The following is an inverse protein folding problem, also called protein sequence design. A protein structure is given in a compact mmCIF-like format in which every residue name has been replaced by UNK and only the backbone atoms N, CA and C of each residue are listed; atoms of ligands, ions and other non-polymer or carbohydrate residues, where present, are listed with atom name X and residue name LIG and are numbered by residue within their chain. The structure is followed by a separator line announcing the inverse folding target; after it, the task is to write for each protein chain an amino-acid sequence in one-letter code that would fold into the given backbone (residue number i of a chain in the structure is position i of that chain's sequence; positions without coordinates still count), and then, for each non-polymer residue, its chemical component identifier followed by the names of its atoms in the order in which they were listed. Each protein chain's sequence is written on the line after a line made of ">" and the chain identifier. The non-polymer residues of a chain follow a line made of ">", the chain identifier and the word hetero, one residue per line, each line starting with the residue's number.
data_IF_731315500613
#
_entry.id   IF_731315500613
#
_cell.length_a   1.000
_cell.length_b   1.000
_cell.length_c   1.000
_cell.angle_alpha   90.00
_cell.angle_beta   90.00
_cell.angle_gamma   90.00
#
_symmetry.space_group_name_H-M   'P 1'
#
loop_
_entity.id
_entity.type
_entity.pdbx_description
1 polymer ?
#
# COMPACT_ATOMS: atom_id res chain seq x y z
N UNK A 1 5.05 -9.18 11.17
CA UNK A 1 3.72 -8.74 10.11
C UNK A 1 3.13 -6.78 10.17
N UNK A 2 3.88 -6.75 11.60
CA UNK A 2 4.01 -5.24 11.75
C UNK A 2 4.74 -4.42 10.55
N UNK A 3 6.18 -5.06 10.55
CA UNK A 3 6.85 -4.53 9.62
C UNK A 3 6.19 -4.72 7.79
N UNK A 4 5.18 -5.66 7.82
CA UNK A 4 4.84 -5.80 6.67
C UNK A 4 3.89 -4.58 6.34
N UNK A 5 2.63 -4.48 7.50
CA UNK A 5 1.95 -3.13 7.67
C UNK A 5 2.66 -2.09 7.63
N UNK A 6 3.75 -1.94 8.71
CA UNK A 6 4.03 -0.27 8.30
C UNK A 6 4.76 0.08 7.14
N UNK A 7 5.68 -1.20 6.33
CA UNK A 7 6.01 -0.65 5.22
C UNK A 7 4.84 -0.55 3.96
N UNK A 8 3.86 -1.11 4.08
CA UNK A 8 2.60 -0.66 3.04
C UNK A 8 1.64 0.47 3.50
N UNK A 9 1.70 0.89 4.90
CA UNK A 9 1.62 2.68 4.63
C UNK A 9 2.37 3.20 4.30
N UNK A 10 3.55 3.77 4.48
CA UNK A 10 4.62 4.18 4.40
C UNK A 10 4.61 4.21 2.68
N UNK A 11 5.07 2.78 2.19
CA UNK A 11 4.02 3.34 1.02
C UNK A 11 3.12 3.58 0.27
N UNK A 12 2.13 3.40 0.94
CA UNK A 12 0.54 4.21 0.29
C UNK A 12 0.79 5.77 0.43
N UNK A 13 1.78 6.29 1.48
CA UNK A 13 1.63 7.50 1.49
C UNK A 13 2.09 8.38 0.73
N UNK A 14 3.68 7.99 0.57
CA UNK A 14 4.95 8.76 -0.38
C UNK A 14 4.62 8.56 -1.70
N UNK A 15 3.91 7.41 -2.70
CA UNK A 15 3.31 7.15 -3.67
C UNK A 15 2.31 7.69 -3.99
N UNK A 16 1.20 8.12 -3.38
CA UNK A 16 -0.27 8.49 -3.21
C UNK A 16 -0.13 9.70 -3.67
N UNK A 17 -0.65 10.58 -4.65
CA UNK A 17 -1.17 12.15 -4.47
C UNK A 17 -1.62 12.74 -3.72
N UNK A 18 -1.65 13.59 -2.89
CA UNK A 18 -2.55 13.84 -1.64
C UNK A 18 -3.59 15.53 -3.09
N UNK A 19 -4.67 15.42 -3.13
CA UNK A 19 -4.86 16.31 -3.69
C UNK A 19 -6.21 16.95 -2.52
N UNK A 20 -5.31 18.14 -2.01
CA UNK A 20 -5.39 18.95 -1.42
C UNK A 20 -6.93 19.79 -2.16
N UNK A 21 -7.79 20.28 -1.26
CA UNK A 21 -9.22 20.87 -1.49
C UNK A 21 -8.75 22.53 -1.81
N UNK A 22 -7.79 23.05 -1.14
CA UNK A 22 -7.32 24.30 -1.14
C UNK A 22 -5.88 23.96 -2.56
N UNK A 23 -5.70 23.24 -2.81
CA UNK A 23 -4.87 23.17 -4.23
C UNK A 23 -4.93 22.23 -4.81
N UNK A 24 -5.94 21.90 -5.43
CA UNK A 24 -6.21 20.64 -6.44
C UNK A 24 -5.24 20.56 -7.80
N UNK A 25 -4.30 21.36 -7.93
CA UNK A 25 -3.51 21.31 -8.64
C UNK A 25 -2.10 20.63 -7.85
N UNK A 26 -1.98 20.49 -6.73
CA UNK A 26 -0.66 19.79 -6.57
C UNK A 26 -0.42 18.58 -6.51
N UNK A 27 0.88 18.01 -6.69
CA UNK A 27 1.56 17.09 -6.93
C UNK A 27 1.97 16.43 -5.78
N UNK A 28 2.08 17.17 -4.85
CA UNK A 28 2.47 16.37 -3.65
C UNK A 28 2.29 14.88 -3.08
N UNK A 29 2.55 14.46 -2.59
CA UNK A 29 2.79 12.99 -2.05
C UNK A 29 1.92 13.26 -1.01
N UNK A 30 1.25 12.80 -0.11
CA UNK A 30 0.52 12.58 1.24
C UNK A 30 1.50 12.55 2.23
N UNK A 31 2.80 11.97 2.16
CA UNK A 31 4.08 12.21 2.99
C UNK A 31 4.72 13.77 2.86
N UNK A 32 4.68 14.12 1.65
CA UNK A 32 5.66 15.34 1.26
C UNK A 32 4.25 16.50 1.89
N UNK A 33 3.26 16.09 1.34
CA UNK A 33 1.75 17.55 2.01
C UNK A 33 1.80 16.86 3.67
N UNK A 34 2.78 16.24 4.44
CA UNK A 34 3.00 16.67 6.25
C UNK A 34 1.63 15.85 6.43
N UNK A 35 1.07 14.60 6.10
CA UNK A 35 0.43 13.36 6.14
C UNK A 35 1.74 12.35 6.75
N UNK A 36 0.72 11.56 7.92
CA UNK A 36 1.44 10.64 8.33
C UNK A 36 0.76 9.02 8.95
N UNK A 37 1.09 7.99 9.06
CA UNK A 37 0.18 7.19 9.54
C UNK A 37 -1.11 7.49 10.74
N UNK A 38 -0.75 8.58 11.37
CA UNK A 38 -1.39 9.36 12.65
C UNK A 38 -2.30 10.16 12.15
N UNK A 39 -2.54 10.19 11.18
CA UNK A 39 -3.59 11.11 9.97
C UNK A 39 -4.97 9.88 9.90
N UNK A 40 -4.55 9.13 9.19
CA UNK A 40 -4.98 8.04 8.64
C UNK A 40 -6.08 7.14 9.82
N UNK A 41 -7.80 7.58 9.32
CA UNK A 41 -8.52 6.96 10.21
C UNK A 41 -8.78 5.75 10.53
N UNK A 42 -9.10 5.70 12.29
CA UNK A 42 -8.75 4.42 12.59
C UNK A 42 -9.38 3.25 11.79
N UNK A 43 -11.15 3.35 10.73
CA UNK A 43 -11.26 2.51 10.04
C UNK A 43 -11.00 2.38 9.07
N UNK A 44 -9.82 3.12 8.44
CA UNK A 44 -9.34 2.59 7.44
C UNK A 44 -8.06 2.29 7.44
N UNK A 45 -6.87 2.50 8.37
CA UNK A 45 -6.89 1.87 9.64
C UNK A 45 -6.96 0.41 9.88
N UNK A 46 -8.17 0.00 9.97
CA UNK A 46 -8.40 -1.59 10.46
C UNK A 46 -8.85 -2.43 8.86
N UNK A 47 -9.39 -1.50 7.93
CA UNK A 47 -9.21 -2.09 6.41
C UNK A 47 -7.60 -2.35 5.46
N UNK A 48 -7.03 -1.63 5.96
CA UNK A 48 -5.72 -1.40 5.49
C UNK A 48 -5.12 -2.79 6.00
N UNK A 49 -4.81 -3.10 7.39
CA UNK A 49 -4.49 -3.91 7.89
C UNK A 49 -5.18 -5.49 7.84
N UNK A 50 -6.71 -5.57 7.62
CA UNK A 50 -6.97 -6.67 7.21
C UNK A 50 -6.75 -6.96 5.78
N UNK A 51 -6.53 -6.83 4.77
CA UNK A 51 -5.80 -6.57 3.39
C UNK A 51 -4.75 -7.32 3.60
N UNK A 52 -3.85 -6.76 4.57
CA UNK A 52 -2.14 -6.96 4.28
C UNK A 52 -2.35 -8.35 5.54
N UNK A 53 -3.04 -8.52 6.25
CA UNK A 53 -2.89 -10.13 7.30
C UNK A 53 -3.77 -10.87 6.18
N UNK A 54 -4.64 -10.89 5.37
CA UNK A 54 -5.39 -11.93 4.37
C UNK A 54 -4.32 -12.10 3.29
N UNK A 55 -3.44 -10.85 3.02
CA UNK A 55 -2.55 -11.08 1.78
C UNK A 55 -0.87 -11.50 2.19
N UNK A 56 -0.75 -11.40 3.22
CA UNK A 56 0.80 -12.00 4.18
C UNK A 56 0.34 -13.59 4.77
N UNK A 57 -1.04 -13.80 5.10
CA UNK A 57 -1.38 -15.36 5.60
C UNK A 57 -1.13 -16.22 4.52
N UNK A 58 -2.19 -15.49 3.28
CA UNK A 58 -2.15 -16.70 2.12
C UNK A 58 -0.50 -17.00 1.36
N UNK A 59 -0.04 -15.57 1.52
CA UNK A 59 0.98 -15.99 0.82
C UNK A 59 2.68 -16.33 1.40
N UNK A 60 2.83 -16.22 2.72
CA UNK A 60 3.79 -16.15 4.09
C UNK A 60 4.93 -16.94 3.30
N UNK A 61 4.67 -18.21 2.79
CA UNK A 61 5.84 -18.87 2.33
C UNK A 61 6.91 -18.27 1.61
N UNK A 62 5.72 -17.77 0.18
CA UNK A 62 6.60 -16.86 -1.41
C UNK A 62 7.24 -16.11 -0.35
N UNK A 63 6.54 -15.41 0.25
CA UNK A 63 7.17 -13.72 0.80
C UNK A 63 8.63 -14.43 1.87
N UNK A 64 8.37 -15.38 2.64
CA UNK A 64 9.57 -14.91 3.96
C UNK A 64 10.74 -15.47 3.34
N UNK A 65 10.59 -16.87 1.46
CA UNK A 65 11.34 -17.42 1.51
C UNK A 65 12.38 -16.85 0.30
N UNK A 66 11.63 -15.30 -0.04
CA UNK A 66 12.39 -14.74 -1.62
C UNK A 66 12.71 -13.43 -1.38
N UNK A 67 12.00 -12.78 -0.09
CA UNK A 67 11.93 -11.11 0.19
C UNK A 67 11.90 -10.82 1.63
N UNK A 68 12.25 -9.75 2.16
CA UNK A 68 12.11 -8.92 3.64
C UNK A 68 10.52 -8.96 3.31
N UNK A 69 9.74 -8.66 4.78
CA UNK A 69 8.27 -8.30 4.82
C UNK A 69 8.04 -7.01 4.22
N UNK A 70 9.39 -5.73 5.13
CA UNK A 70 9.35 -4.72 4.25
C UNK A 70 9.47 -4.39 2.62
N UNK A 71 10.07 -4.92 2.01
CA UNK A 71 9.41 -5.17 0.18
C UNK A 71 8.57 -6.12 -0.14
N UNK A 72 8.02 -6.84 0.43
CA UNK A 72 6.58 -7.39 0.32
C UNK A 72 5.49 -6.41 0.45
N UNK A 73 5.58 -5.69 1.74
CA UNK A 73 4.73 -4.63 2.03
C UNK A 73 4.30 -3.45 0.78
N UNK A 74 5.49 -2.67 0.69
CA UNK A 74 5.77 -1.75 -0.04
C UNK A 74 4.80 -2.26 -1.99
N UNK A 75 5.80 -3.75 -1.97
CA UNK A 75 5.13 -4.38 -3.44
C UNK A 75 3.85 -4.29 -3.51
N UNK A 76 3.18 -5.10 -2.30
CA UNK A 76 1.92 -5.14 -2.34
C UNK A 76 0.80 -4.22 -2.53
N UNK A 77 1.23 -3.02 -2.36
CA UNK A 77 0.10 -1.56 -1.96
C UNK A 77 0.68 -1.59 -3.71
N UNK A 78 1.87 -1.32 -4.34
CA UNK A 78 2.44 -1.02 -5.85
C UNK A 78 1.39 -1.60 -6.46
N UNK A 79 2.11 -2.95 -6.39
CA UNK A 79 0.86 -4.08 -7.54
C UNK A 79 -0.56 -4.02 -7.40
N UNK A 80 -1.40 -3.94 -6.46
CA UNK A 80 -2.57 -3.69 -6.39
C UNK A 80 -3.26 -2.69 -7.11
N UNK A 81 -2.39 -1.67 -7.19
CA UNK A 81 -2.82 -0.41 -7.78
C UNK A 81 -2.04 -0.16 -8.94
N UNK A 82 -1.50 -1.22 -9.93
CA UNK A 82 -0.83 -0.63 -10.93
C UNK A 82 -0.04 0.20 -11.16
N UNK A 83 0.87 0.45 -10.18
CA UNK A 83 2.12 1.35 -10.25
C UNK A 83 3.21 0.88 -11.21
N UNK A 84 4.00 1.32 -11.54
CA UNK A 84 5.27 0.96 -12.51
C UNK A 84 6.29 -0.34 -11.59
N UNK A 85 5.95 -0.70 -10.83
CA UNK A 85 7.01 -1.48 -9.79
C UNK A 85 5.84 -1.93 -9.05
N UNK A 86 6.48 -3.22 -8.68
CA UNK A 86 5.81 -4.43 -7.90
C UNK A 86 6.68 -5.75 -7.86
N UNK A 87 6.01 -6.86 -7.30
CA UNK A 87 6.54 -8.15 -7.27
C UNK A 87 6.75 -8.46 -9.00
N UNK A 88 6.17 -7.66 -9.78
CA UNK A 88 6.74 -8.81 -11.01
C UNK A 88 7.73 -7.87 -11.56
N UNK A 89 8.42 -6.74 -10.79
CA UNK A 89 9.66 -5.78 -11.25
C UNK A 89 10.95 -5.94 -10.55
N UNK A 90 10.62 -7.63 -9.56
CA UNK A 90 12.16 -8.16 -8.98
C UNK A 90 12.79 -9.30 -9.35
N UNK A 91 12.65 -9.75 -10.55
CA UNK A 91 13.37 -10.93 -11.33
C UNK A 91 12.90 -11.93 -10.54
N UNK A 92 12.04 -11.94 -9.60
CA UNK A 92 11.45 -13.14 -9.07
C UNK A 92 10.93 -14.19 -9.75
N UNK A 93 10.62 -14.27 -11.06
CA UNK A 93 9.97 -15.80 -12.37
C UNK A 93 8.61 -15.91 -11.72
N UNK A 94 8.76 -16.92 -11.44
CA UNK A 94 6.98 -17.64 -11.30
C UNK A 94 6.42 -17.34 -9.59
N UNK A 95 7.45 -16.96 -8.83
CA UNK A 95 7.13 -16.27 -7.55
C UNK A 95 6.43 -14.55 -7.43
N UNK A 96 6.88 -13.78 -8.33
CA UNK A 96 6.91 -12.34 -8.71
C UNK A 96 5.01 -12.43 -9.63
N UNK A 97 5.14 -13.70 -10.32
CA UNK A 97 3.80 -13.36 -11.04
C UNK A 97 2.56 -14.09 -10.08
N UNK A 98 2.82 -15.24 -9.17
CA UNK A 98 2.17 -15.32 -8.33
C UNK A 98 1.66 -14.58 -7.41
N UNK A 99 2.52 -13.44 -6.70
CA UNK A 99 2.14 -12.90 -5.82
C UNK A 99 1.10 -11.41 -6.46
N UNK A 100 1.73 -11.24 -7.95
CA UNK A 100 1.17 -10.02 -8.46
C UNK A 100 -0.47 -10.36 -8.81
N UNK A 101 -0.58 -11.74 -9.31
CA UNK A 101 -1.90 -12.15 -9.17
C UNK A 101 -2.49 -12.11 -8.09
N UNK A 102 -1.99 -12.77 -6.85
CA UNK A 102 -2.76 -12.73 -5.39
C UNK A 102 -2.92 -10.72 -5.07
N UNK A 103 -1.94 -10.38 -5.52
CA UNK A 103 -2.73 -8.58 -5.58
C UNK A 103 -3.68 -8.12 -5.66
N UNK A 104 -3.41 -8.14 -7.13
CA UNK A 104 -4.71 -8.05 -7.95
C UNK A 104 -5.88 -8.45 -7.44
N UNK A 105 -5.94 -9.30 -7.14
CA UNK A 105 -7.09 -10.28 -6.55
C UNK A 105 -7.94 -9.17 -5.36
N UNK A 106 -6.97 -8.49 -4.86
CA UNK A 106 -7.97 -7.61 -3.98
C UNK A 106 -8.12 -6.22 -4.27
N UNK A 107 -8.00 -6.04 -5.40
CA UNK A 107 -8.11 -4.73 -6.30
C UNK A 107 -7.36 -3.70 -6.02
N UNK A 108 -7.80 -2.44 -6.39
CA UNK A 108 -7.02 -1.24 -6.21
C UNK A 108 -7.69 -0.54 -5.17
N UNK A 109 -6.84 0.11 -4.49
CA UNK A 109 -7.23 1.03 -3.32
C UNK A 109 -6.59 2.57 -3.30
N UNK A 110 -7.17 2.91 -2.95
CA UNK A 110 -6.77 4.77 -3.11
C UNK A 110 -6.78 5.11 -1.47
N UNK A 111 -5.82 6.32 -1.18
CA UNK A 111 -6.09 7.36 -0.40
C UNK A 111 -6.67 8.65 -0.93
N UNK A 112 -7.56 8.84 -0.08
CA UNK A 112 -7.91 10.55 -0.31
C UNK A 112 -8.55 11.01 1.33
N UNK A 113 -8.49 12.61 1.34
CA UNK A 113 -8.30 13.17 2.44
C UNK A 113 -10.11 13.30 2.68
N UNK A 114 -10.54 13.27 3.99
CA UNK A 114 -11.98 13.29 4.66
C UNK A 114 -12.38 14.69 4.53
N UNK A 115 -13.80 14.55 5.02
CA UNK A 115 -14.00 16.39 5.21
C UNK A 115 -13.56 16.79 6.76
N UNK A 116 -13.27 15.79 7.52
CA UNK A 116 -12.36 15.98 8.92
C UNK A 116 -11.11 16.38 8.81
N UNK A 117 -10.17 15.93 7.73
CA UNK A 117 -9.07 16.10 7.64
C UNK A 117 -8.41 15.29 7.81
N UNK A 118 -8.98 14.03 8.07
CA UNK A 118 -8.34 12.30 8.33
C UNK A 118 -7.99 11.72 6.41
N UNK A 119 -7.41 10.96 7.04
CA UNK A 119 -6.96 10.09 5.31
C UNK A 119 -7.82 8.85 5.54
N UNK A 120 -8.08 9.06 4.37
CA UNK A 120 -9.32 7.37 4.51
C UNK A 120 -8.39 6.67 3.24
N UNK A 121 -9.74 5.32 3.23
CA UNK A 121 -8.66 4.79 1.39
C UNK A 121 -10.45 4.24 1.50
N UNK A 122 -10.25 3.93 0.30
CA UNK A 122 -11.32 3.32 -0.82
C UNK A 122 -11.62 2.09 -0.89
#
# INVERSE_FOLDING_TARGET
>A
MQTFFDAYVECALWSSTANHPDDPDSDASFESAGYGADDIAPDALKSMQADCDAFYQANNELIDANMTAEQAGRDFWLTRNNHGAGFWDRGLGEVGETLTKAAHGFGSSDLYVGDDGNVYVS
#
